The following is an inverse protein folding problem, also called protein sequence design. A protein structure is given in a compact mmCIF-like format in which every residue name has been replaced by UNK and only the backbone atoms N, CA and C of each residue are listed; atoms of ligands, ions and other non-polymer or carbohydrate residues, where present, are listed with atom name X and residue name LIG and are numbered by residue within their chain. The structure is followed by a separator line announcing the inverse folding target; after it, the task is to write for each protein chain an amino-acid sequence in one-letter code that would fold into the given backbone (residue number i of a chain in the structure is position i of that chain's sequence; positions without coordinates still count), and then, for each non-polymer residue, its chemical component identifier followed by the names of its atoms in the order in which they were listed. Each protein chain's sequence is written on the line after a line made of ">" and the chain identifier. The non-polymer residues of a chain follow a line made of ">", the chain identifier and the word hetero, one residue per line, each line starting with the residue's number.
data_IF_005476634517
#
_entry.id   IF_005476634517
#
_cell.length_a   1.000
_cell.length_b   1.000
_cell.length_c   1.000
_cell.angle_alpha   90.00
_cell.angle_beta   90.00
_cell.angle_gamma   90.00
#
_symmetry.space_group_name_H-M   'P 1'
#
loop_
_entity.id
_entity.type
_entity.pdbx_description
1 polymer ?
#
# COMPACT_ATOMS: atom_id res chain seq x y z
N UNK A 1 27.80 41.83 21.66
CA UNK A 1 27.19 42.47 20.60
C UNK A 1 26.42 40.98 19.47
N UNK A 2 25.57 40.29 19.83
CA UNK A 2 25.42 39.06 19.45
C UNK A 2 24.26 38.76 18.49
N UNK A 3 24.83 38.98 17.08
CA UNK A 3 24.08 38.67 16.37
C UNK A 3 22.96 37.58 15.90
N UNK A 4 21.52 37.44 16.37
CA UNK A 4 20.83 36.12 15.89
C UNK A 4 20.56 36.36 14.60
N UNK A 5 21.01 35.01 13.55
CA UNK A 5 20.72 34.33 12.34
C UNK A 5 19.93 33.41 12.65
N UNK A 6 18.43 34.23 12.44
CA UNK A 6 17.31 33.59 12.09
C UNK A 6 17.50 32.97 10.78
N UNK A 7 17.82 31.39 10.84
CA UNK A 7 17.37 30.97 9.32
C UNK A 7 16.31 31.17 9.22
N UNK A 8 15.30 31.92 8.17
CA UNK A 8 14.12 31.74 7.34
C UNK A 8 14.21 30.87 7.05
N UNK A 9 12.88 29.74 7.62
CA UNK A 9 12.00 28.67 6.80
C UNK A 9 11.87 29.40 5.63
N UNK A 10 11.62 28.62 4.39
CA UNK A 10 10.99 29.05 3.46
C UNK A 10 9.38 29.25 3.43
N UNK A 11 9.07 30.35 3.50
CA UNK A 11 7.91 30.79 3.98
C UNK A 11 7.32 30.36 2.04
N UNK A 12 6.64 28.83 2.43
CA UNK A 12 6.02 28.13 1.42
C UNK A 12 4.55 28.96 1.17
N UNK A 13 4.36 29.88 0.18
CA UNK A 13 3.05 30.45 0.01
C UNK A 13 1.78 29.64 0.08
N UNK A 14 0.82 29.97 0.96
CA UNK A 14 -0.01 29.16 0.80
C UNK A 14 -1.25 29.72 -0.62
N UNK A 15 -0.83 28.64 -1.39
CA UNK A 15 -1.22 28.67 -2.84
C UNK A 15 -0.97 27.80 -3.89
N UNK A 16 0.13 27.00 -4.09
CA UNK A 16 0.22 25.65 -4.79
C UNK A 16 1.01 24.55 -4.01
N UNK A 17 0.44 24.06 -3.28
CA UNK A 17 0.36 22.58 -2.87
C UNK A 17 0.76 21.64 -4.23
N UNK A 18 1.67 21.26 -5.07
CA UNK A 18 1.51 20.50 -5.88
C UNK A 18 1.16 18.81 -5.49
N UNK A 19 -0.35 19.21 -6.27
CA UNK A 19 -1.17 17.87 -6.12
C UNK A 19 -0.34 16.87 -6.92
N UNK A 20 -0.10 15.67 -6.12
CA UNK A 20 0.58 14.44 -6.94
C UNK A 20 -0.03 13.96 -8.03
N UNK A 21 0.31 13.22 -9.27
CA UNK A 21 -0.75 12.44 -10.19
C UNK A 21 -0.80 11.47 -9.82
N UNK A 22 -1.64 10.22 -10.27
CA UNK A 22 -1.43 9.16 -9.88
C UNK A 22 -0.62 8.52 -9.98
N UNK A 23 0.02 8.42 -11.24
CA UNK A 23 1.20 7.95 -11.73
C UNK A 23 2.44 8.26 -10.50
N UNK A 24 2.46 9.20 -9.94
CA UNK A 24 3.30 9.54 -8.95
C UNK A 24 2.95 9.14 -7.58
N UNK A 25 1.99 8.78 -7.25
CA UNK A 25 1.17 8.20 -6.29
C UNK A 25 1.73 6.59 -6.48
N UNK A 26 1.21 6.06 -7.85
CA UNK A 26 1.51 4.57 -7.91
C UNK A 26 3.21 4.10 -7.80
N UNK A 27 3.78 5.32 -8.47
CA UNK A 27 5.35 5.12 -8.50
C UNK A 27 5.96 5.18 -7.06
N UNK A 28 5.76 5.98 -6.10
CA UNK A 28 5.99 5.86 -4.62
C UNK A 28 5.25 4.85 -3.77
N UNK A 29 4.50 4.40 -4.16
CA UNK A 29 3.93 3.03 -3.62
C UNK A 29 4.51 1.75 -4.15
N UNK A 30 4.78 1.52 -4.91
CA UNK A 30 5.42 0.24 -5.15
C UNK A 30 6.73 0.44 -5.23
N UNK A 31 7.41 1.60 -5.11
CA UNK A 31 8.88 1.54 -4.63
C UNK A 31 9.38 1.17 -3.36
N UNK A 32 8.06 1.53 -2.52
CA UNK A 32 8.41 1.23 -0.79
C UNK A 32 8.03 -0.02 -0.82
N UNK A 33 9.50 -0.96 0.17
CA UNK A 33 9.67 -2.13 -0.35
C UNK A 33 8.29 -2.64 0.96
N UNK A 34 7.78 -1.89 1.81
CA UNK A 34 6.98 -2.79 2.88
C UNK A 34 5.18 -2.52 2.44
N UNK A 35 5.15 -1.41 1.78
CA UNK A 35 3.67 -0.83 1.43
C UNK A 35 3.57 -1.73 0.10
N UNK A 36 4.71 -2.26 -0.79
CA UNK A 36 4.21 -3.28 -2.13
C UNK A 36 4.54 -4.71 -1.75
N UNK A 37 5.07 -5.40 -0.40
CA UNK A 37 4.97 -6.23 -0.54
C UNK A 37 3.24 -6.81 0.11
N UNK A 38 3.21 -7.82 -0.56
CA UNK A 38 1.48 -8.91 -0.70
C UNK A 38 2.07 -9.59 0.47
N UNK A 39 0.86 -9.47 1.55
CA UNK A 39 0.57 -10.58 2.51
C UNK A 39 -0.32 -11.40 2.69
N UNK A 40 -0.46 -12.46 2.79
CA UNK A 40 -1.61 -13.30 3.15
C UNK A 40 -2.18 -13.47 4.41
N UNK A 41 -3.45 -13.60 4.09
CA UNK A 41 -3.94 -13.08 5.66
C UNK A 41 -5.55 -14.27 5.62
N UNK A 42 -4.73 -15.43 6.53
CA UNK A 42 -5.79 -16.65 6.40
C UNK A 42 -6.96 -16.32 7.02
N UNK A 43 -7.52 -15.42 7.60
CA UNK A 43 -8.30 -15.48 8.84
C UNK A 43 -9.32 -14.50 7.49
N UNK A 44 -9.17 -14.28 6.25
CA UNK A 44 -10.28 -13.37 5.41
C UNK A 44 -11.15 -14.50 4.39
N UNK A 45 -12.11 -14.31 4.73
CA UNK A 45 -12.57 -15.46 3.64
C UNK A 45 -13.35 -14.88 2.63
N UNK A 46 -14.05 -14.34 2.31
CA UNK A 46 -14.99 -13.45 1.99
C UNK A 46 -14.97 -11.99 2.03
N UNK A 47 -15.80 -11.52 1.36
CA UNK A 47 -15.68 -9.38 1.19
C UNK A 47 -15.65 -8.71 2.00
N UNK A 48 -16.59 -9.80 3.13
CA UNK A 48 -16.82 -8.54 4.12
C UNK A 48 -15.84 -8.56 5.56
N UNK A 49 -15.24 -10.17 5.52
CA UNK A 49 -14.12 -9.62 6.29
C UNK A 49 -12.83 -8.77 5.96
N UNK A 50 -12.68 -8.26 4.69
CA UNK A 50 -11.67 -7.70 3.76
C UNK A 50 -12.43 -5.82 4.37
N UNK A 51 -13.84 -5.64 5.01
CA UNK A 51 -13.66 -4.45 5.14
C UNK A 51 -13.24 -4.18 6.70
N UNK A 52 -13.27 -4.95 7.36
CA UNK A 52 -12.95 -5.09 8.81
C UNK A 52 -11.13 -5.25 9.34
N UNK A 53 -10.64 -4.70 7.96
CA UNK A 53 -8.67 -4.98 8.24
C UNK A 53 -8.34 -3.52 8.52
N UNK A 54 -9.25 -3.10 8.52
CA UNK A 54 -8.40 -1.20 8.74
C UNK A 54 -7.70 -1.08 8.02
N UNK A 55 -6.25 -0.57 8.54
CA UNK A 55 -5.59 0.30 8.03
C UNK A 55 -4.09 -1.11 7.76
N UNK A 56 -4.84 -1.98 7.78
CA UNK A 56 -3.90 -3.43 7.33
C UNK A 56 -3.25 -3.42 6.53
N UNK A 57 -1.88 -4.34 6.20
CA UNK A 57 -1.59 -4.83 4.65
C UNK A 57 -2.11 -3.67 3.23
N UNK A 58 -1.53 -3.36 2.96
CA UNK A 58 -1.64 -2.52 1.41
C UNK A 58 -2.25 -3.61 0.43
N UNK A 59 -1.36 -4.59 -0.03
CA UNK A 59 -1.71 -5.72 -0.83
C UNK A 59 -2.12 -7.14 0.42
N UNK A 60 -3.30 -7.11 -0.04
CA UNK A 60 -3.37 -8.68 0.44
C UNK A 60 -4.00 -10.22 -0.26
N UNK A 61 -3.78 -11.05 0.19
CA UNK A 61 -3.76 -12.15 -0.42
C UNK A 61 -4.82 -13.19 0.17
N UNK A 62 -6.01 -13.64 0.36
CA UNK A 62 -6.77 -14.26 0.79
C UNK A 62 -7.26 -15.61 0.25
N UNK A 63 -8.44 -16.28 0.52
CA UNK A 63 -8.69 -17.31 -0.12
C UNK A 63 -8.61 -18.27 -0.64
N UNK A 64 -7.19 -18.48 -0.14
CA UNK A 64 -6.93 -20.09 -1.09
C UNK A 64 -6.97 -21.10 -1.15
N UNK A 65 -7.28 -21.43 -2.28
CA UNK A 65 -7.87 -22.70 -2.82
C UNK A 65 -6.38 -24.02 -3.13
N UNK A 66 -5.61 -24.17 -2.07
CA UNK A 66 -4.66 -25.64 -2.07
C UNK A 66 -4.51 -26.20 -3.09
N UNK A 67 -5.43 -26.75 -3.23
CA UNK A 67 -5.94 -28.01 -4.18
C UNK A 67 -6.15 -27.63 -5.22
N UNK A 68 -6.56 -26.49 -5.73
CA UNK A 68 -7.04 -25.50 -7.08
C UNK A 68 -6.12 -24.58 -7.62
N UNK A 69 -5.04 -24.72 -6.50
CA UNK A 69 -3.90 -23.64 -6.94
C UNK A 69 -4.65 -22.00 -7.41
N UNK A 70 -5.64 -21.99 -6.48
CA UNK A 70 -6.28 -20.68 -6.84
C UNK A 70 -6.30 -19.62 -5.01
N UNK A 71 -6.31 -18.38 -5.97
CA UNK A 71 -5.88 -17.83 -4.35
C UNK A 71 -7.06 -16.03 -4.89
N UNK A 72 -7.45 -15.16 -4.23
CA UNK A 72 -7.75 -14.01 -4.15
C UNK A 72 -6.89 -12.95 -3.87
N UNK A 73 -6.59 -11.56 -4.42
CA UNK A 73 -5.50 -10.68 -4.24
C UNK A 73 -6.66 -9.57 -3.98
N UNK A 74 -6.75 -8.52 -3.10
CA UNK A 74 -6.90 -7.60 -3.41
C UNK A 74 -6.11 -6.09 -2.67
N UNK A 75 -6.46 -4.43 -3.32
CA UNK A 75 -6.03 -3.87 -2.43
C UNK A 75 -6.63 -3.10 -1.23
N UNK A 76 -6.44 -2.63 -0.10
CA UNK A 76 -6.94 -2.34 0.72
C UNK A 76 -7.04 -0.46 0.69
N UNK A 77 -8.30 -0.38 0.08
CA UNK A 77 -8.91 0.78 -0.35
C UNK A 77 -8.18 1.92 0.86
N UNK A 78 -8.81 1.37 1.94
CA UNK A 78 -8.14 2.00 3.36
C UNK A 78 -7.08 2.65 3.84
N UNK A 79 -6.01 1.86 3.17
CA UNK A 79 -4.77 1.84 3.49
C UNK A 79 -4.14 2.87 2.82
N UNK A 80 -4.70 3.08 0.64
CA UNK A 80 -4.72 3.66 -0.21
C UNK A 80 -5.03 4.99 0.40
N UNK A 81 -6.47 5.42 0.76
CA UNK A 81 -6.63 6.46 0.94
C UNK A 81 -6.27 7.57 2.08
N UNK A 82 -5.76 6.65 3.12
CA UNK A 82 -4.53 7.04 4.13
C UNK A 82 -3.34 7.60 3.42
N UNK A 83 -2.62 7.05 2.75
CA UNK A 83 -1.80 7.54 2.18
C UNK A 83 -1.95 8.44 1.35
N UNK A 84 -2.90 8.48 0.69
CA UNK A 84 -3.10 9.44 -0.32
C UNK A 84 -3.50 11.01 -0.17
N UNK A 85 -4.10 10.74 1.02
CA UNK A 85 -4.43 11.91 1.64
C UNK A 85 -3.25 12.87 2.32
N UNK A 86 -2.46 12.21 2.40
CA UNK A 86 -0.84 13.08 2.74
C UNK A 86 -0.05 13.66 1.41
N UNK A 87 -1.10 13.91 0.15
CA UNK A 87 -0.87 14.87 -0.98
C UNK A 87 -1.13 15.36 -1.65
N UNK A 88 -3.00 14.93 -1.39
CA UNK A 88 -4.40 15.05 -1.83
C UNK A 88 -5.75 14.79 -0.63
N UNK A 89 -5.95 16.06 -0.11
CA UNK A 89 -7.33 15.89 0.79
C UNK A 89 -8.33 15.45 -0.10
N UNK A 90 -9.30 14.91 0.89
CA UNK A 90 -10.75 13.57 0.12
C UNK A 90 -11.42 14.93 -0.21
N UNK A 91 -11.48 16.14 -0.04
CA UNK A 91 -12.38 17.04 -0.56
C UNK A 91 -11.94 17.85 -1.86
N UNK A 92 -10.22 17.61 -2.55
CA UNK A 92 -9.87 17.87 -3.49
C UNK A 92 -10.69 16.70 -5.04
N UNK A 93 -11.11 17.25 -5.72
CA UNK A 93 -11.98 16.70 -7.17
C UNK A 93 -11.27 15.68 -7.76
N UNK A 94 -9.70 15.71 -7.53
CA UNK A 94 -8.83 14.56 -8.41
C UNK A 94 -8.81 13.47 -6.98
N UNK A 95 -8.88 13.78 -6.01
CA UNK A 95 -8.54 12.44 -4.89
C UNK A 95 -9.53 10.93 -5.57
N UNK A 96 -10.58 11.06 -6.12
CA UNK A 96 -11.34 9.95 -6.61
C UNK A 96 -10.95 8.95 -7.38
N UNK A 97 -10.33 10.43 -8.06
CA UNK A 97 -9.84 9.79 -9.52
C UNK A 97 -7.90 8.95 -9.28
N UNK A 98 -7.44 9.49 -8.61
CA UNK A 98 -6.07 9.06 -8.13
C UNK A 98 -6.03 7.73 -7.59
N UNK A 99 -6.98 7.77 -6.19
CA UNK A 99 -7.46 6.50 -5.49
C UNK A 99 -7.83 5.24 -6.73
N UNK A 100 -8.75 5.78 -7.30
CA UNK A 100 -9.26 4.34 -8.03
C UNK A 100 -8.32 4.36 -9.11
N UNK A 101 -7.41 4.85 -9.88
CA UNK A 101 -6.79 4.45 -10.72
C UNK A 101 -5.28 3.48 -10.29
N UNK A 102 -4.93 4.52 -9.04
CA UNK A 102 -3.88 3.60 -8.29
C UNK A 102 -4.02 1.80 -7.38
N UNK A 103 -5.50 2.15 -6.94
CA UNK A 103 -5.84 1.07 -6.47
C UNK A 103 -6.51 -0.16 -8.02
N UNK A 104 -6.12 0.06 -9.09
CA UNK A 104 -6.36 -0.84 -9.79
C UNK A 104 -5.38 -0.71 -10.38
N UNK A 105 -3.95 0.11 -10.70
CA UNK A 105 -2.63 -0.52 -10.96
C UNK A 105 -2.16 -1.40 -10.27
N UNK A 106 -1.98 -1.32 -8.79
CA UNK A 106 -1.68 -1.39 -7.97
C UNK A 106 -2.09 -2.73 -7.80
N UNK A 107 -3.41 -3.48 -8.03
CA UNK A 107 -4.04 -4.57 -7.99
C UNK A 107 -3.57 -5.34 -9.31
N UNK A 108 -3.63 -5.09 -10.53
CA UNK A 108 -3.20 -5.61 -11.70
C UNK A 108 -1.63 -6.04 -11.02
N UNK A 109 -0.46 -4.76 -11.14
CA UNK A 109 0.36 -5.09 -11.15
C UNK A 109 0.78 -6.33 -10.05
N UNK A 110 0.75 -6.46 -8.93
CA UNK A 110 0.97 -6.82 -7.80
C UNK A 110 0.30 -8.52 -8.12
N UNK A 111 -0.71 -8.50 -8.57
CA UNK A 111 -1.18 -9.81 -9.08
C UNK A 111 -0.71 -10.54 -10.30
N UNK A 112 0.15 -9.56 -11.35
CA UNK A 112 0.90 -10.32 -12.03
C UNK A 112 2.40 -10.60 -11.42
N UNK A 113 2.87 -10.12 -10.30
CA UNK A 113 4.02 -9.96 -9.50
C UNK A 113 4.40 -11.50 -8.83
N UNK A 114 2.93 -11.51 -8.43
CA UNK A 114 2.55 -12.73 -7.28
C UNK A 114 2.36 -14.05 -8.22
N UNK A 115 1.91 -13.82 -9.23
CA UNK A 115 1.80 -15.32 -10.13
C UNK A 115 3.12 -15.18 -10.52
N UNK A 116 3.72 -14.62 -11.31
CA UNK A 116 5.21 -14.88 -11.61
C UNK A 116 5.75 -15.23 -10.56
N UNK A 117 6.21 -14.86 -9.06
CA UNK A 117 6.36 -15.58 -8.33
C UNK A 117 6.22 -17.16 -7.72
N UNK A 118 4.72 -17.26 -7.98
CA UNK A 118 4.45 -18.70 -7.49
C UNK A 118 5.12 -19.70 -8.66
N UNK A 119 4.52 -19.08 -10.01
CA UNK A 119 5.35 -19.93 -11.32
C UNK A 119 6.55 -20.04 -10.95
N UNK A 120 7.50 -19.27 -10.71
CA UNK A 120 9.18 -19.42 -10.39
C UNK A 120 9.63 -20.25 -9.26
N UNK A 121 9.02 -20.36 -8.33
CA UNK A 121 9.15 -21.05 -7.27
C UNK A 121 8.55 -22.33 -6.61
N UNK A 122 7.36 -22.38 -7.59
CA UNK A 122 6.26 -23.18 -6.90
C UNK A 122 5.63 -23.77 -6.45
N UNK A 123 5.31 -22.35 -4.98
CA UNK A 123 5.38 -22.29 -3.70
C UNK A 123 3.92 -21.46 -3.90
N UNK A 124 2.73 -22.07 -2.70
CA UNK A 124 2.09 -21.27 -2.34
C UNK A 124 1.89 -20.24 -1.80
N UNK A 125 1.34 -18.60 -1.79
CA UNK A 125 1.21 -17.60 -1.36
C UNK A 125 1.49 -17.63 0.11
N UNK A 126 0.83 -18.57 0.46
CA UNK A 126 0.39 -18.80 2.36
C UNK A 126 2.02 -19.31 2.40
N UNK A 127 2.82 -19.94 1.49
CA UNK A 127 4.43 -19.92 1.89
C UNK A 127 5.51 -19.02 1.86
N UNK A 128 5.02 -17.79 0.44
CA UNK A 128 5.48 -17.24 0.32
C UNK A 128 5.43 -15.84 0.74
N UNK A 129 3.97 -15.16 1.20
CA UNK A 129 4.29 -13.92 1.75
C UNK A 129 3.33 -14.26 3.42
N UNK A 130 3.78 -15.51 3.92
CA UNK A 130 3.51 -15.55 5.40
C UNK A 130 3.39 -14.55 5.81
N UNK A 131 2.57 -13.90 6.85
CA UNK A 131 2.54 -12.76 7.95
C UNK A 131 3.49 -12.97 8.94
N UNK A 132 5.07 -12.84 8.74
CA UNK A 132 6.10 -13.10 9.93
C UNK A 132 5.80 -11.80 10.63
N UNK A 133 5.38 -12.25 12.37
CA UNK A 133 5.07 -10.81 12.69
C UNK A 133 6.43 -10.63 13.59
N UNK A 134 7.54 -11.03 13.04
CA UNK A 134 9.06 -11.09 13.80
C UNK A 134 9.83 -9.70 14.31
N UNK A 135 8.80 -8.57 13.34
CA UNK A 135 9.67 -7.26 12.77
C UNK A 135 9.62 -6.14 13.64
N UNK A 136 8.19 -6.76 14.69
CA UNK A 136 7.86 -5.97 15.76
C UNK A 136 8.50 -5.38 17.15
N UNK A 137 9.83 -5.94 17.08
CA UNK A 137 10.83 -6.03 18.64
C UNK A 137 12.12 -5.49 18.43
N UNK A 138 12.34 -5.12 17.43
CA UNK A 138 13.81 -4.66 17.57
C UNK A 138 13.95 -3.13 17.50
N UNK A 139 13.83 -2.80 19.11
CA UNK A 139 13.83 -1.29 19.55
C UNK A 139 15.31 -1.44 20.51
N UNK A 140 16.39 -1.14 20.02
CA UNK A 140 17.51 -1.01 20.48
C UNK A 140 17.92 -0.44 21.74
N UNK A 141 18.24 -0.85 22.49
CA UNK A 141 18.83 -0.35 24.21
C UNK A 141 19.25 0.43 24.61
#
# INVERSE_FOLDING_TARGET
>A
MFGFFRKQRPETEPGQGSSITAKQFIALTLSDEKLSMPVYLPGIRNEDDCENIGLGPLIYIWNLGRTAGTFSLSVNGNAIGHLLETFVPRDNPAYVEIRDEAMKVIAEVSTQSVLTTIEKTGLMPDILFAYHAENAQQEPS
#
